data_IF_400927212544
#
_entry.id   IF_400927212544
#
_cell.length_a   1.000
_cell.length_b   1.000
_cell.length_c   1.000
_cell.angle_alpha   90.00
_cell.angle_beta   90.00
_cell.angle_gamma   90.00
#
_symmetry.space_group_name_H-M   'P 1'
#
loop_
_entity.id
_entity.type
_entity.pdbx_description
1 polymer ?
#
# COMPACT_ATOMS: atom_id res chain seq x y z
N UNK A 1 3.21 -19.48 -10.46
CA UNK A 1 3.60 -18.83 -9.94
C UNK A 1 2.97 -18.05 -8.63
N UNK A 2 3.55 -17.74 -7.85
CA UNK A 2 3.06 -17.31 -6.83
C UNK A 2 3.51 -15.77 -7.29
N UNK A 3 2.20 -14.93 -7.27
CA UNK A 3 2.68 -13.26 -7.51
C UNK A 3 2.86 -12.77 -6.35
N UNK A 4 3.98 -12.29 -5.40
CA UNK A 4 3.87 -11.22 -4.42
C UNK A 4 3.54 -9.65 -5.14
N UNK A 5 1.94 -9.54 -4.67
CA UNK A 5 1.08 -8.35 -4.67
C UNK A 5 1.21 -7.69 -3.98
N UNK A 6 2.54 -6.41 -3.92
CA UNK A 6 2.66 -5.54 -2.99
C UNK A 6 1.39 -4.75 -2.75
N UNK A 7 0.73 -4.53 -1.10
CA UNK A 7 -0.02 -3.84 -1.27
C UNK A 7 -0.11 -2.26 -1.13
N UNK A 8 1.27 -1.64 -1.01
CA UNK A 8 0.96 -0.37 -1.12
C UNK A 8 2.87 -0.22 -2.41
N UNK A 9 2.53 0.07 -3.58
CA UNK A 9 3.34 -0.07 -4.82
C UNK A 9 3.95 1.55 -4.09
N UNK A 10 4.91 1.83 -4.11
CA UNK A 10 5.80 3.30 -4.05
C UNK A 10 5.94 3.81 -2.59
N UNK A 11 5.17 2.61 -1.35
CA UNK A 11 5.73 3.05 0.14
C UNK A 11 5.89 2.07 0.63
N UNK A 12 6.92 2.18 1.31
CA UNK A 12 7.35 1.53 2.78
C UNK A 12 6.95 2.21 4.25
N UNK A 13 6.40 1.07 4.99
CA UNK A 13 5.96 1.00 6.73
C UNK A 13 7.30 1.34 7.28
N UNK A 14 7.64 2.34 8.08
CA UNK A 14 9.19 2.09 9.20
C UNK A 14 8.68 2.38 10.39
N UNK A 15 8.97 1.89 11.42
CA UNK A 15 8.94 2.08 12.91
C UNK A 15 10.28 2.84 13.30
N UNK A 16 10.48 3.70 13.38
CA UNK A 16 12.20 4.02 14.04
C UNK A 16 11.17 5.74 15.01
N UNK A 17 12.40 5.92 15.74
CA UNK A 17 12.41 6.94 16.59
C UNK A 17 12.90 8.44 15.86
N UNK A 18 11.52 8.77 15.63
CA UNK A 18 11.86 10.20 15.24
C UNK A 18 12.67 11.13 15.66
N UNK A 19 14.25 11.59 15.13
CA UNK A 19 15.20 12.45 15.31
C UNK A 19 15.92 12.87 13.90
N UNK A 20 16.55 13.93 14.28
CA UNK A 20 17.13 14.42 12.91
C UNK A 20 17.97 13.84 12.47
N UNK A 21 18.79 12.30 12.88
CA UNK A 21 19.73 11.69 12.70
C UNK A 21 18.87 10.78 11.78
N UNK A 22 17.82 10.44 12.10
CA UNK A 22 16.96 8.82 11.62
C UNK A 22 16.25 10.17 10.23
N UNK A 23 15.84 11.11 10.25
CA UNK A 23 15.44 11.72 9.33
C UNK A 23 16.25 12.14 8.30
N UNK A 24 17.73 12.51 8.58
CA UNK A 24 18.67 12.20 7.54
C UNK A 24 18.81 10.94 6.76
N UNK A 25 19.27 10.37 7.31
CA UNK A 25 19.23 8.82 7.16
C UNK A 25 18.77 8.23 6.23
N UNK A 26 17.10 8.55 6.57
CA UNK A 26 16.08 8.30 5.43
C UNK A 26 15.86 9.04 4.32
N UNK A 27 16.53 10.15 4.18
CA UNK A 27 16.48 11.04 2.83
C UNK A 27 17.66 11.00 2.14
N UNK A 28 19.02 10.56 3.07
CA UNK A 28 20.00 9.54 1.97
C UNK A 28 19.78 8.44 1.35
N UNK A 29 18.74 7.82 1.87
CA UNK A 29 18.76 6.64 1.00
C UNK A 29 18.13 6.46 -0.33
N UNK A 30 18.81 5.92 -1.38
CA UNK A 30 18.26 6.66 -3.10
C UNK A 30 16.87 5.65 -3.02
N UNK A 31 16.04 6.20 -4.29
CA UNK A 31 15.14 6.39 -4.21
C UNK A 31 13.51 5.84 -3.14
N UNK A 32 14.25 6.86 -1.68
CA UNK A 32 13.02 7.83 -1.03
C UNK A 32 12.81 9.33 -1.54
N UNK A 33 11.61 8.75 -1.72
CA UNK A 33 11.32 10.68 -2.30
C UNK A 33 10.73 11.48 -0.86
N UNK A 34 11.03 10.60 -0.27
CA UNK A 34 10.40 11.38 1.26
C UNK A 34 9.41 10.48 2.09
N UNK A 35 9.33 11.14 3.49
CA UNK A 35 8.06 11.01 4.14
C UNK A 35 6.32 10.91 3.69
N UNK A 36 6.22 10.42 4.11
CA UNK A 36 4.21 11.23 3.20
C UNK A 36 3.29 12.03 4.83
N UNK A 37 2.95 12.84 4.49
CA UNK A 37 2.44 13.79 5.59
C UNK A 37 2.83 14.83 6.64
N UNK A 38 2.10 15.49 6.97
CA UNK A 38 2.61 16.23 8.08
C UNK A 38 3.60 17.78 6.60
N UNK A 39 4.25 18.49 6.84
CA UNK A 39 5.15 19.02 6.77
C UNK A 39 6.45 19.04 5.61
N UNK A 40 6.74 18.81 4.51
CA UNK A 40 8.92 18.60 4.51
C UNK A 40 9.39 18.36 5.13
N UNK A 41 9.33 18.95 6.62
CA UNK A 41 10.26 19.03 7.54
C UNK A 41 10.01 18.06 8.69
N UNK A 42 8.65 17.61 8.83
CA UNK A 42 7.97 16.91 10.04
C UNK A 42 6.96 15.80 9.35
N UNK A 43 7.31 14.77 9.29
CA UNK A 43 6.59 13.76 8.89
C UNK A 43 5.21 13.79 10.02
N UNK A 44 4.56 13.21 9.63
CA UNK A 44 3.12 13.06 10.81
C UNK A 44 3.59 11.58 11.01
N UNK A 45 3.66 11.30 12.34
CA UNK A 45 3.75 9.86 12.63
C UNK A 45 1.70 9.21 12.50
N UNK A 46 1.81 8.01 12.08
CA UNK A 46 0.78 7.02 11.52
C UNK A 46 0.50 6.46 13.28
N UNK A 47 -1.32 6.71 13.38
CA UNK A 47 -1.53 6.52 15.12
C UNK A 47 -1.32 4.78 15.07
N UNK A 48 -1.47 4.12 15.75
CA UNK A 48 -1.22 2.60 16.33
C UNK A 48 -2.47 1.77 15.73
N UNK A 49 -3.44 2.92 15.53
CA UNK A 49 -4.81 2.19 15.32
C UNK A 49 -4.83 2.41 13.29
N UNK A 50 -4.12 2.80 13.09
CA UNK A 50 -3.94 2.89 11.31
C UNK A 50 -3.28 1.99 11.15
N UNK A 51 -2.03 1.57 12.00
CA UNK A 51 -0.41 0.49 11.37
C UNK A 51 -1.77 -0.80 11.88
N UNK A 52 -2.50 -0.86 13.33
CA UNK A 52 -2.82 -2.28 13.34
C UNK A 52 -3.95 -3.05 11.86
N UNK A 53 -4.48 -1.86 11.67
CA UNK A 53 -5.46 -1.47 10.30
C UNK A 53 -4.70 -1.90 9.35
N UNK A 54 -3.91 -0.86 9.05
CA UNK A 54 -3.19 -1.98 7.98
C UNK A 54 -2.20 -2.83 7.90
N UNK A 55 -1.98 -3.52 9.02
CA UNK A 55 -1.42 -5.05 9.56
C UNK A 55 -2.33 -6.24 9.45
N UNK A 56 -3.33 -5.77 9.63
CA UNK A 56 -4.49 -6.70 9.45
C UNK A 56 -5.03 -6.86 8.28
N UNK A 57 -5.25 -5.99 7.29
CA UNK A 57 -5.34 -6.17 6.20
C UNK A 57 -4.16 -6.90 5.37
N UNK A 58 -2.95 -6.66 5.80
CA UNK A 58 -2.43 -7.83 5.12
C UNK A 58 -1.76 -9.23 5.30
N UNK A 59 -2.25 -9.46 6.73
CA UNK A 59 -2.85 -10.82 7.14
C UNK A 59 -3.65 -11.33 6.25
N UNK A 60 -4.69 -10.70 6.69
CA UNK A 60 -6.22 -11.41 6.00
C UNK A 60 -6.33 -11.44 4.36
N UNK A 61 -5.16 -11.09 3.37
CA UNK A 61 -5.25 -10.95 2.14
C UNK A 61 -4.59 -11.96 1.61
N UNK A 62 -3.00 -12.65 2.95
CA UNK A 62 -1.99 -13.48 2.59
C UNK A 62 -2.57 -14.85 2.41
N UNK A 63 -4.11 -14.85 3.19
CA UNK A 63 -5.07 -16.60 3.82
C UNK A 63 -5.90 -16.55 2.80
N UNK A 64 -6.36 -15.73 2.16
CA UNK A 64 -7.61 -15.86 0.76
C UNK A 64 -6.65 -15.97 -0.30
N UNK A 65 -6.97 -16.62 -1.14
CA UNK A 65 -6.44 -17.10 -2.38
C UNK A 65 -7.28 -15.81 -3.02
N UNK A 66 -7.23 -14.57 -3.57
CA UNK A 66 -8.33 -14.06 -4.32
C UNK A 66 -8.16 -14.49 -5.77
N UNK A 67 -8.42 -15.12 -6.35
CA UNK A 67 -8.89 -15.69 -7.55
C UNK A 67 -8.29 -14.78 -8.73
N UNK A 68 -7.09 -14.62 -9.49
CA UNK A 68 -6.69 -14.33 -10.79
C UNK A 68 -7.82 -14.57 -11.45
N UNK A 69 -8.81 -13.70 -11.77
CA UNK A 69 -9.98 -13.79 -12.87
C UNK A 69 -8.92 -13.08 -14.00
N UNK A 70 -8.23 -14.11 -14.40
CA UNK A 70 -7.70 -14.33 -15.70
C UNK A 70 -9.22 -13.93 -16.67
N UNK A 71 -9.15 -12.98 -17.59
CA UNK A 71 -10.37 -12.99 -18.59
C UNK A 71 -9.43 -13.42 -20.07
N UNK A 72 -10.25 -14.28 -21.29
CA UNK A 72 -9.37 -14.31 -22.22
C UNK A 72 -10.44 -13.39 -23.19
N UNK A 73 -9.60 -13.25 -24.00
CA UNK A 73 -10.82 -12.39 -25.57
C UNK A 73 -11.81 -13.16 -26.06
N UNK A 74 -12.96 -12.82 -25.88
CA UNK A 74 -14.25 -13.57 -26.05
C UNK A 74 -15.40 -13.96 -24.89
N UNK A 75 -14.38 -13.87 -23.74
CA UNK A 75 -15.59 -13.74 -22.47
C UNK A 75 -16.39 -12.84 -22.33
N UNK A 76 -18.14 -13.32 -22.01
CA UNK A 76 -19.27 -11.97 -21.40
C UNK A 76 -18.50 -11.58 -20.35
N UNK A 77 -18.03 -10.62 -20.09
CA UNK A 77 -18.28 -9.79 -18.42
C UNK A 77 -19.12 -8.75 -18.24
N UNK A 78 -19.86 -8.74 -16.89
CA UNK A 78 -20.54 -7.47 -16.47
C UNK A 78 -19.67 -6.74 -16.05
N UNK A 79 -20.10 -5.03 -16.33
CA UNK A 79 -19.47 -4.27 -15.12
C UNK A 79 -20.50 -4.41 -13.85
N UNK A 80 -19.21 -4.47 -12.91
CA UNK A 80 -19.96 -3.71 -11.52
C UNK A 80 -19.96 -2.49 -10.60
N UNK A 81 -18.97 -2.05 -11.43
CA UNK A 81 -19.27 -0.40 -11.04
C UNK A 81 -19.02 0.68 -11.59
N UNK A 82 -18.88 2.00 -11.54
CA UNK A 82 -19.08 3.00 -12.44
C UNK A 82 -20.36 3.43 -13.53
N UNK A 83 -20.38 4.10 -14.11
CA UNK A 83 -20.96 4.69 -15.11
C UNK A 83 -21.93 3.96 -16.16
N UNK A 84 -21.36 2.65 -16.11
CA UNK A 84 -21.76 1.41 -16.87
C UNK A 84 -22.02 0.08 -16.20
N UNK A 85 -22.39 0.40 -15.11
CA UNK A 85 -22.74 -0.47 -14.01
C UNK A 85 -23.95 -1.42 -14.07
N UNK A 86 -24.95 -1.09 -15.33
CA UNK A 86 -26.18 -1.64 -15.63
C UNK A 86 -25.99 -2.20 -16.81
N UNK A 87 -24.94 -1.93 -17.78
CA UNK A 87 -24.98 -2.63 -19.16
C UNK A 87 -24.28 -4.55 -19.03
#
# INVERSE_FOLDING_TARGET
>A
RKSERKFFPGYVLVQMVMNDASWHLVRSVPRVMGFIGGTSDRPAPISDKEVDAIMNRLQQVGDKPRPKTLFEPGEMVRVNDGPFADF
#
